data_IF_851970010659
#
_entry.id   IF_851970010659
#
_cell.length_a   1.000
_cell.length_b   1.000
_cell.length_c   1.000
_cell.angle_alpha   90.00
_cell.angle_beta   90.00
_cell.angle_gamma   90.00
#
_symmetry.space_group_name_H-M   'P 1'
#
loop_
_entity.id
_entity.type
_entity.pdbx_description
1 polymer ?
#
# COMPACT_ATOMS: atom_id res chain seq x y z
N UNK A 1 32.94 17.13 -12.03
CA UNK A 1 33.36 17.16 -13.58
C UNK A 1 32.58 16.48 -14.44
N UNK A 2 31.76 17.46 -15.53
CA UNK A 2 30.89 17.21 -17.00
C UNK A 2 31.97 15.86 -17.55
N UNK A 3 31.05 15.66 -18.05
CA UNK A 3 32.25 14.44 -19.32
C UNK A 3 33.82 15.55 -19.87
N UNK A 4 32.97 16.67 -20.73
CA UNK A 4 33.83 17.33 -21.43
C UNK A 4 35.20 17.51 -20.23
N UNK A 5 34.86 17.89 -18.78
CA UNK A 5 35.66 18.94 -18.07
C UNK A 5 36.20 17.50 -17.08
N UNK A 6 36.53 16.05 -17.44
CA UNK A 6 36.63 15.36 -17.14
C UNK A 6 38.83 15.06 -17.31
N UNK A 7 39.70 15.33 -16.28
CA UNK A 7 40.69 15.34 -16.56
C UNK A 7 41.35 14.05 -17.28
N UNK A 8 42.26 14.34 -18.08
CA UNK A 8 42.22 13.85 -19.08
C UNK A 8 43.20 12.30 -18.79
N UNK A 9 43.59 11.99 -17.74
CA UNK A 9 44.71 10.90 -16.93
C UNK A 9 43.11 9.96 -16.22
N UNK A 10 42.00 10.94 -15.65
CA UNK A 10 40.65 10.18 -15.32
C UNK A 10 40.02 9.60 -16.39
N UNK A 11 39.92 9.85 -17.22
CA UNK A 11 38.75 9.76 -18.07
C UNK A 11 38.38 8.33 -18.46
N UNK A 12 39.63 7.53 -18.44
CA UNK A 12 39.85 5.90 -18.95
C UNK A 12 39.19 5.09 -17.63
N UNK A 13 40.07 5.91 -16.39
CA UNK A 13 39.32 4.92 -15.04
C UNK A 13 37.52 5.41 -14.61
N UNK A 14 37.20 6.64 -15.30
CA UNK A 14 35.77 6.99 -15.33
C UNK A 14 34.62 6.26 -16.20
N UNK A 15 35.23 5.67 -17.52
CA UNK A 15 34.30 4.71 -18.12
C UNK A 15 34.50 3.65 -17.82
N UNK A 16 35.75 3.32 -17.42
CA UNK A 16 35.65 1.32 -16.34
C UNK A 16 34.88 1.56 -15.40
N UNK A 17 34.69 2.63 -14.26
CA UNK A 17 33.90 2.40 -13.45
C UNK A 17 32.84 2.48 -14.14
N UNK A 18 32.14 2.86 -14.95
CA UNK A 18 30.29 2.72 -15.58
C UNK A 18 29.93 1.44 -15.90
N UNK A 19 31.30 1.00 -16.72
CA UNK A 19 31.18 -0.52 -17.05
C UNK A 19 31.10 -1.36 -16.28
N UNK A 20 31.91 -1.47 -15.09
CA UNK A 20 31.95 -1.99 -13.88
C UNK A 20 30.40 -1.93 -12.99
N UNK A 21 30.33 -0.90 -12.66
CA UNK A 21 29.14 -0.09 -12.44
C UNK A 21 27.20 -1.06 -13.37
N UNK A 22 27.31 -0.84 -14.78
CA UNK A 22 26.73 -1.79 -15.44
C UNK A 22 26.16 -3.19 -15.50
N UNK A 23 27.31 -3.75 -15.46
CA UNK A 23 27.75 -4.86 -15.45
C UNK A 23 27.47 -5.48 -16.76
N UNK A 24 27.10 -6.96 -17.10
CA UNK A 24 27.20 -8.08 -18.33
C UNK A 24 25.76 -8.45 -18.49
N UNK A 25 25.03 -8.06 -17.40
CA UNK A 25 23.49 -8.43 -17.79
C UNK A 25 23.02 -9.87 -17.26
N UNK A 26 24.24 -10.64 -16.55
CA UNK A 26 24.21 -12.02 -16.79
C UNK A 26 24.35 -12.09 -15.06
N UNK A 27 24.29 -13.52 -14.91
CA UNK A 27 24.70 -14.08 -13.44
C UNK A 27 23.67 -13.51 -12.17
N UNK A 28 23.63 -14.32 -11.12
CA UNK A 28 23.05 -14.23 -9.83
C UNK A 28 24.16 -12.61 -9.21
N UNK A 29 23.10 -11.94 -8.70
CA UNK A 29 23.69 -10.89 -7.80
C UNK A 29 24.05 -11.21 -6.64
N UNK A 30 24.97 -10.57 -5.96
CA UNK A 30 25.76 -10.67 -4.36
C UNK A 30 25.35 -9.97 -3.78
N UNK A 31 25.30 -9.87 -2.48
CA UNK A 31 25.00 -8.55 -1.11
C UNK A 31 26.29 -7.76 -2.01
N UNK A 32 27.59 -8.31 -2.04
CA UNK A 32 28.99 -7.07 -2.27
C UNK A 32 29.01 -6.31 -3.79
N UNK A 33 27.89 -7.09 -4.70
CA UNK A 33 27.93 -6.21 -5.89
C UNK A 33 27.43 -5.05 -6.28
N UNK A 34 27.81 -3.90 -6.68
CA UNK A 34 27.83 -2.89 -7.08
C UNK A 34 27.13 -1.94 -8.36
N UNK A 35 26.58 -3.42 -8.82
CA UNK A 35 25.93 -3.91 -10.23
C UNK A 35 24.33 -3.35 -10.12
N UNK A 36 24.41 -2.18 -11.20
CA UNK A 36 23.18 -1.43 -11.56
C UNK A 36 22.37 -1.90 -12.71
N UNK A 37 21.29 -2.76 -12.84
CA UNK A 37 20.76 -3.15 -14.46
C UNK A 37 19.65 -3.41 -13.93
N UNK A 38 18.46 -3.83 -15.25
CA UNK A 38 17.20 -3.58 -15.23
C UNK A 38 16.41 -5.16 -15.51
N UNK A 39 15.25 -5.15 -14.75
CA UNK A 39 14.52 -6.19 -15.12
C UNK A 39 12.90 -5.81 -14.81
N UNK A 40 12.23 -6.94 -15.32
CA UNK A 40 10.36 -6.44 -15.11
C UNK A 40 9.91 -6.87 -13.61
N UNK A 41 9.01 -6.70 -13.25
CA UNK A 41 8.37 -7.31 -12.35
C UNK A 41 7.66 -8.97 -12.23
N UNK A 42 8.62 -9.82 -12.36
CA UNK A 42 8.32 -11.32 -12.46
C UNK A 42 8.67 -12.25 -10.85
N UNK A 43 8.72 -11.36 -10.01
CA UNK A 43 9.48 -11.98 -8.80
C UNK A 43 7.69 -11.75 -7.61
N UNK A 44 7.45 -11.50 -8.10
CA UNK A 44 5.84 -11.15 -7.23
C UNK A 44 5.02 -12.32 -6.86
N UNK A 45 4.72 -13.42 -7.92
CA UNK A 45 4.12 -14.48 -7.85
C UNK A 45 5.00 -15.59 -7.16
N UNK A 46 4.57 -16.64 -6.17
CA UNK A 46 4.93 -17.64 -6.04
C UNK A 46 4.21 -19.11 -6.50
N UNK A 47 4.53 -19.19 -7.78
CA UNK A 47 3.63 -20.52 -8.22
C UNK A 47 4.04 -21.77 -7.57
N UNK A 48 5.60 -22.00 -7.22
CA UNK A 48 5.98 -23.03 -6.49
C UNK A 48 5.01 -23.87 -5.59
N UNK A 49 4.38 -22.66 -4.54
CA UNK A 49 3.54 -22.80 -3.72
C UNK A 49 2.17 -23.11 -3.58
N UNK A 50 1.82 -22.61 -5.55
CA UNK A 50 0.16 -22.90 -5.86
C UNK A 50 -0.18 -22.17 -6.62
N UNK A 51 -1.06 -22.30 -7.60
CA UNK A 51 -1.31 -21.46 -8.64
C UNK A 51 -2.23 -20.63 -8.63
N UNK A 52 -3.09 -20.30 -7.21
CA UNK A 52 -3.29 -19.03 -6.39
C UNK A 52 -2.09 -18.17 -6.13
N UNK A 53 -1.36 -18.51 -6.33
CA UNK A 53 -0.17 -17.75 -5.85
C UNK A 53 0.73 -16.85 -7.20
N UNK A 54 0.18 -17.31 -8.43
CA UNK A 54 0.86 -16.97 -9.44
C UNK A 54 0.71 -15.51 -10.09
N UNK A 55 1.43 -14.76 -10.26
CA UNK A 55 1.01 -13.38 -10.81
C UNK A 55 1.06 -13.08 -12.63
N UNK A 56 0.96 -12.45 -13.22
CA UNK A 56 1.29 -11.90 -14.32
C UNK A 56 2.57 -11.16 -14.22
N UNK A 57 3.48 -11.03 -14.70
CA UNK A 57 4.60 -10.19 -14.73
C UNK A 57 3.93 -8.78 -15.51
N UNK A 58 4.99 -7.74 -14.49
CA UNK A 58 4.83 -6.55 -14.31
C UNK A 58 5.71 -5.85 -15.80
N UNK A 59 5.18 -4.90 -16.80
CA UNK A 59 6.47 -4.60 -17.60
C UNK A 59 7.26 -5.47 -18.75
N UNK A 60 7.47 -5.09 -19.89
CA UNK A 60 7.95 -5.82 -21.03
C UNK A 60 6.93 -6.17 -21.93
N UNK A 61 5.76 -5.94 -21.31
CA UNK A 61 4.91 -6.23 -22.77
C UNK A 61 3.59 -5.03 -22.88
N UNK A 62 2.84 -4.80 -24.08
CA UNK A 62 2.23 -4.19 -24.14
C UNK A 62 0.70 -4.08 -23.08
N UNK A 63 0.14 -4.95 -22.38
CA UNK A 63 -0.84 -5.58 -22.07
C UNK A 63 -1.13 -5.58 -20.66
N UNK A 64 0.68 -5.25 -19.67
CA UNK A 64 1.31 -5.19 -18.98
C UNK A 64 2.69 -3.95 -18.43
N UNK A 65 2.22 -2.63 -19.13
CA UNK A 65 3.12 -1.74 -19.11
C UNK A 65 3.47 -1.29 -17.56
N UNK A 66 4.84 -1.73 -17.28
CA UNK A 66 4.76 -0.99 -15.90
C UNK A 66 6.69 -0.82 -16.22
N UNK A 67 7.36 0.22 -15.06
CA UNK A 67 8.35 0.47 -14.52
C UNK A 67 9.34 -0.45 -14.88
N UNK A 68 10.58 -0.30 -14.99
CA UNK A 68 11.82 -1.55 -14.56
C UNK A 68 12.35 -1.64 -13.19
N UNK A 69 12.27 -3.16 -12.29
CA UNK A 69 12.84 -2.90 -10.92
C UNK A 69 14.48 -2.90 -11.30
N UNK A 70 15.47 -2.89 -9.96
CA UNK A 70 16.78 -3.89 -10.19
C UNK A 70 16.73 -5.11 -10.33
N UNK A 71 17.28 -5.51 -11.80
CA UNK A 71 17.57 -6.75 -11.70
C UNK A 71 18.46 -7.51 -10.76
N UNK A 72 17.96 -8.99 -10.26
CA UNK A 72 18.76 -9.46 -9.31
C UNK A 72 19.04 -11.00 -9.63
N UNK A 73 18.56 -11.51 -10.79
CA UNK A 73 19.07 -12.58 -11.55
C UNK A 73 19.14 -13.84 -10.68
N UNK A 74 18.02 -14.03 -9.91
CA UNK A 74 18.09 -15.35 -9.22
C UNK A 74 17.16 -16.36 -10.16
N UNK A 75 17.70 -17.88 -9.83
CA UNK A 75 16.92 -18.57 -10.63
C UNK A 75 15.36 -18.61 -10.84
N UNK A 76 14.33 -19.21 -12.21
CA UNK A 76 13.20 -18.98 -11.87
C UNK A 76 12.92 -19.85 -10.92
N UNK A 77 11.25 -19.93 -11.06
CA UNK A 77 10.41 -20.98 -10.35
C UNK A 77 10.57 -22.41 -11.10
N UNK A 78 10.62 -22.89 -10.52
CA UNK A 78 10.36 -24.73 -11.12
C UNK A 78 9.41 -24.87 -11.83
N UNK A 79 8.24 -24.23 -11.72
CA UNK A 79 6.70 -24.29 -12.17
C UNK A 79 6.90 -23.46 -13.36
N UNK A 80 7.26 -22.11 -13.51
CA UNK A 80 7.38 -21.31 -14.37
C UNK A 80 8.68 -20.42 -14.49
N UNK A 81 9.24 -21.07 -15.67
CA UNK A 81 10.78 -20.34 -16.43
C UNK A 81 10.78 -18.65 -16.44
N UNK A 82 9.26 -18.08 -16.57
CA UNK A 82 9.55 -16.63 -16.86
C UNK A 82 9.29 -15.85 -15.50
N UNK A 83 8.96 -16.72 -14.37
CA UNK A 83 8.84 -16.17 -12.96
C UNK A 83 9.99 -16.03 -11.90
N UNK A 84 10.67 -15.24 -11.60
CA UNK A 84 11.84 -15.25 -10.64
C UNK A 84 11.53 -15.90 -9.78
N UNK A 85 12.31 -17.09 -8.51
CA UNK A 85 12.09 -17.27 -7.38
C UNK A 85 12.30 -15.73 -6.50
N UNK A 86 11.35 -15.89 -5.38
CA UNK A 86 11.17 -15.34 -4.48
C UNK A 86 12.40 -15.21 -3.43
N UNK A 87 12.44 -14.41 -2.84
CA UNK A 87 13.31 -14.40 -1.48
C UNK A 87 12.73 -14.47 -0.12
N UNK A 88 12.19 -15.32 0.76
CA UNK A 88 11.72 -15.37 1.77
C UNK A 88 12.30 -14.85 2.76
N UNK A 89 12.13 -14.01 3.79
CA UNK A 89 12.58 -13.30 5.47
C UNK A 89 12.86 -14.80 5.84
N UNK A 90 14.10 -14.70 6.63
CA UNK A 90 14.93 -13.71 6.61
C UNK A 90 16.34 -12.99 5.48
N UNK A 91 15.90 -13.94 4.67
CA UNK A 91 17.54 -13.64 3.54
C UNK A 91 17.11 -12.05 3.05
N UNK A 92 17.54 -11.17 2.99
CA UNK A 92 17.80 -9.51 2.36
C UNK A 92 17.43 -9.78 0.42
N UNK A 93 16.47 -9.20 0.11
CA UNK A 93 17.00 -8.61 -1.21
C UNK A 93 17.53 -7.86 -2.07
N UNK A 94 18.72 -8.57 -3.07
CA UNK A 94 19.46 -7.68 -3.47
C UNK A 94 18.96 -6.35 -3.55
N UNK A 95 19.85 -5.37 -3.42
CA UNK A 95 20.21 -4.27 -4.11
C UNK A 95 21.73 -3.84 -4.23
N UNK A 96 22.24 -2.73 -4.74
CA UNK A 96 23.04 -2.58 -5.29
C UNK A 96 24.27 -2.57 -3.54
N UNK A 97 25.22 -2.21 -3.34
CA UNK A 97 25.97 -2.86 -2.15
C UNK A 97 25.80 -1.44 -1.14
N UNK A 98 25.96 -0.19 -1.72
CA UNK A 98 26.02 1.03 -1.51
C UNK A 98 24.68 1.93 -1.09
N UNK A 99 23.24 0.78 -1.98
CA UNK A 99 21.72 1.68 -1.98
C UNK A 99 21.41 0.69 -0.13
N UNK A 100 22.09 -0.42 0.12
CA UNK A 100 21.43 -1.15 1.34
C UNK A 100 21.77 -0.03 2.81
N UNK A 101 20.47 -0.48 3.13
CA UNK A 101 20.24 0.31 4.64
C UNK A 101 21.95 -0.36 5.21
N UNK A 102 21.87 0.25 6.18
CA UNK A 102 23.18 0.38 7.21
C UNK A 102 22.12 -0.21 8.28
N UNK A 103 23.11 -0.87 9.34
CA UNK A 103 22.29 -2.00 10.26
C UNK A 103 21.05 -1.50 10.73
N UNK A 104 21.55 -0.16 11.90
CA UNK A 104 20.38 0.13 12.52
C UNK A 104 18.82 0.87 11.69
N UNK A 105 18.96 1.17 10.14
CA UNK A 105 17.99 1.53 9.54
C UNK A 105 16.92 0.06 9.09
N UNK A 106 18.36 -0.98 9.36
CA UNK A 106 17.55 -2.37 8.80
C UNK A 106 17.00 -3.10 9.82
N UNK A 107 17.49 -3.25 10.77
CA UNK A 107 16.93 -3.50 11.77
C UNK A 107 15.90 -2.92 12.06
N UNK A 108 15.38 -1.65 12.52
CA UNK A 108 14.48 -0.80 12.30
C UNK A 108 13.47 -1.35 11.07
N UNK A 109 13.71 -1.68 9.75
CA UNK A 109 12.70 -1.72 8.41
C UNK A 109 11.70 -3.50 9.07
N UNK A 110 13.54 -4.30 9.50
CA UNK A 110 12.60 -5.41 9.77
C UNK A 110 11.83 -5.66 10.79
N UNK A 111 11.97 -4.77 11.95
CA UNK A 111 11.11 -4.84 13.22
C UNK A 111 9.76 -4.21 12.75
N UNK A 112 9.71 -3.14 11.63
CA UNK A 112 8.52 -2.32 11.12
C UNK A 112 7.42 -3.40 10.55
N UNK A 113 8.32 -4.29 9.51
CA UNK A 113 8.18 -5.15 8.31
C UNK A 113 7.28 -6.51 9.41
N UNK A 114 7.84 -6.65 10.24
CA UNK A 114 7.10 -7.78 11.24
C UNK A 114 6.08 -7.39 11.95
N UNK A 115 6.16 -5.87 12.27
CA UNK A 115 5.08 -5.12 12.82
C UNK A 115 3.65 -5.19 12.15
N UNK A 116 4.50 -4.52 11.14
CA UNK A 116 2.54 -4.80 10.17
C UNK A 116 2.26 -5.99 9.77
N UNK A 117 3.43 -6.99 9.36
CA UNK A 117 2.45 -8.29 9.26
C UNK A 117 1.55 -9.03 10.66
N UNK A 118 2.42 -8.68 11.50
CA UNK A 118 1.16 -9.17 12.75
C UNK A 118 0.09 -7.75 12.90
N UNK A 119 0.01 -6.58 12.89
CA UNK A 119 -0.67 -5.96 12.47
C UNK A 119 -1.86 -6.64 11.38
N UNK A 120 -1.59 -6.81 10.59
CA UNK A 120 -2.73 -7.70 9.16
C UNK A 120 -3.12 -8.81 9.76
N UNK A 121 -2.76 -9.49 10.56
CA UNK A 121 -3.28 -10.75 11.07
C UNK A 121 -4.05 -10.06 12.13
N UNK A 122 -3.96 -9.11 12.84
CA UNK A 122 -4.54 -8.79 14.39
C UNK A 122 -6.52 -9.13 13.85
N UNK A 123 -7.26 -8.83 13.08
CA UNK A 123 -8.76 -9.09 13.04
C UNK A 123 -8.76 -10.64 12.84
N UNK A 124 -7.43 -11.68 12.11
CA UNK A 124 -7.87 -12.96 11.84
C UNK A 124 -7.67 -13.87 13.54
N UNK A 125 -6.67 -13.13 13.99
CA UNK A 125 -6.19 -13.14 15.90
C UNK A 125 -8.00 -12.99 16.81
N UNK A 126 -7.94 -12.11 16.32
CA UNK A 126 -9.50 -11.75 17.16
C UNK A 126 -10.49 -13.20 16.69
N UNK A 127 -10.40 -13.08 15.47
CA UNK A 127 -11.48 -14.02 15.35
C UNK A 127 -11.10 -15.33 15.50
N UNK A 128 -10.00 -15.79 15.97
CA UNK A 128 -9.61 -16.92 16.81
C UNK A 128 -9.64 -17.49 18.37
N UNK A 129 -9.69 -15.95 18.69
CA UNK A 129 -9.97 -15.53 20.28
C UNK A 129 -11.32 -15.91 20.56
N UNK A 130 -12.43 -15.43 19.90
CA UNK A 130 -13.98 -15.22 19.89
C UNK A 130 -14.54 -16.40 19.81
N UNK A 131 -15.05 -17.13 20.63
CA UNK A 131 -16.27 -18.70 19.88
C UNK A 131 -17.42 -18.28 19.33
N UNK A 132 -17.31 -16.68 19.34
CA UNK A 132 -19.22 -16.47 18.91
C UNK A 132 -19.09 -15.58 18.20
N UNK A 133 -17.97 -14.81 17.81
CA UNK A 133 -18.08 -13.13 17.24
C UNK A 133 -16.67 -12.66 16.79
N UNK A 134 -16.09 -13.06 15.29
CA UNK A 134 -15.03 -12.58 14.64
C UNK A 134 -15.36 -11.17 14.12
N UNK A 135 -16.49 -10.44 14.54
CA UNK A 135 -16.40 -8.88 13.97
C UNK A 135 -15.81 -7.62 14.83
N UNK A 136 -15.63 -6.57 14.18
CA UNK A 136 -16.02 -5.29 15.31
C UNK A 136 -17.50 -4.49 15.63
N UNK A 137 -17.86 -5.01 16.79
CA UNK A 137 -19.48 -5.15 16.37
C UNK A 137 -19.57 -3.55 16.86
N UNK A 138 -19.23 -2.83 17.52
CA UNK A 138 -19.05 -1.32 17.17
C UNK A 138 -17.21 -0.56 17.33
N UNK A 139 -17.70 0.66 17.43
CA UNK A 139 -16.93 1.92 17.14
C UNK A 139 -15.52 1.91 18.61
N UNK A 140 -15.83 1.41 19.43
CA UNK A 140 -15.23 0.73 21.09
C UNK A 140 -14.06 0.08 20.74
N UNK A 141 -14.91 -1.23 20.00
CA UNK A 141 -13.47 -2.20 19.20
C UNK A 141 -12.54 -1.53 18.60
N UNK A 142 -12.80 -0.87 18.04
CA UNK A 142 -11.76 -0.39 17.21
C UNK A 142 -10.58 0.82 17.86
N UNK A 143 -11.44 1.44 18.89
CA UNK A 143 -11.16 2.27 19.64
C UNK A 143 -9.81 1.30 20.31
N UNK A 144 -10.34 0.12 21.08
CA UNK A 144 -9.46 -0.59 21.89
C UNK A 144 -8.43 -1.19 21.44
N UNK A 145 -8.44 -1.39 19.90
CA UNK A 145 -6.41 -1.33 19.43
C UNK A 145 -5.30 0.04 19.40
N UNK A 146 -6.05 0.87 19.55
CA UNK A 146 -5.10 1.94 19.81
C UNK A 146 -5.03 2.67 22.09
N UNK A 147 -6.13 2.02 22.66
CA UNK A 147 -5.90 2.01 24.11
C UNK A 147 -5.38 1.10 24.84
N UNK A 148 -5.57 -0.27 24.50
CA UNK A 148 -5.27 -1.29 25.16
C UNK A 148 -5.15 -2.39 24.26
N UNK A 149 -4.94 -2.30 23.14
CA UNK A 149 -4.21 -3.59 22.67
C UNK A 149 -5.57 -4.93 22.10
N UNK A 150 -4.83 -5.65 21.46
CA UNK A 150 -5.41 -6.97 21.21
C UNK A 150 -5.01 -7.90 22.55
N UNK A 151 -6.01 -8.36 23.46
CA UNK A 151 -5.99 -9.50 24.85
C UNK A 151 -5.60 -10.39 23.93
N UNK A 152 -4.00 -11.12 23.53
CA UNK A 152 -4.08 -12.48 23.59
C UNK A 152 -3.47 -13.13 24.46
N UNK A 153 -3.96 -14.37 24.47
CA UNK A 153 -3.49 -15.58 25.24
C UNK A 153 -2.38 -15.91 25.33
N UNK A 154 -1.58 -15.84 25.99
CA UNK A 154 -0.20 -16.81 26.09
C UNK A 154 0.11 -18.22 25.16
N UNK A 155 -1.11 -18.98 24.86
CA UNK A 155 -1.21 -20.44 24.45
C UNK A 155 -0.97 -19.55 23.22
N UNK A 156 -1.93 -18.29 22.43
CA UNK A 156 -1.82 -18.50 20.59
C UNK A 156 -1.06 -17.82 20.61
N UNK A 157 0.10 -16.85 21.55
CA UNK A 157 1.30 -16.26 20.86
C UNK A 157 2.44 -17.36 20.95
N UNK A 158 2.40 -18.43 21.75
CA UNK A 158 3.27 -19.20 21.35
C UNK A 158 3.33 -20.20 20.28
N UNK A 159 2.14 -20.31 19.89
CA UNK A 159 1.32 -21.06 18.60
C UNK A 159 1.91 -20.55 17.11
N UNK A 160 2.48 -19.29 16.80
CA UNK A 160 2.50 -18.02 15.85
C UNK A 160 4.24 -18.07 15.96
N UNK A 161 4.81 -18.84 15.57
CA UNK A 161 6.25 -18.79 15.27
C UNK A 161 7.08 -17.24 15.34
N UNK A 162 6.25 -16.36 14.22
CA UNK A 162 6.87 -14.55 13.80
C UNK A 162 6.38 -14.26 15.20
N UNK A 163 5.66 -14.64 15.89
CA UNK A 163 5.13 -13.83 16.89
C UNK A 163 6.02 -13.71 18.30
N UNK A 164 6.91 -15.16 18.43
CA UNK A 164 7.93 -15.57 19.11
C UNK A 164 9.35 -14.40 18.76
N UNK A 165 9.35 -14.66 17.35
CA UNK A 165 10.71 -13.58 17.39
C UNK A 165 10.18 -12.25 17.50
N UNK A 166 9.18 -11.46 17.30
CA UNK A 166 9.52 -10.11 17.84
C UNK A 166 9.44 -9.93 19.62
N UNK A 167 8.51 -10.43 19.92
CA UNK A 167 8.17 -10.59 21.43
C UNK A 167 9.87 -10.54 22.03
N UNK A 168 10.93 -11.79 21.02
CA UNK A 168 12.40 -11.22 22.13
C UNK A 168 12.85 -10.43 21.82
N UNK A 169 12.68 -9.48 20.60
CA UNK A 169 13.39 -8.74 19.94
C UNK A 169 12.75 -7.06 20.80
N UNK A 170 11.46 -7.11 21.37
CA UNK A 170 10.38 -6.16 22.03
C UNK A 170 10.43 -5.78 23.18
N UNK A 171 11.18 -6.33 24.03
CA UNK A 171 11.41 -6.31 25.74
C UNK A 171 11.71 -5.02 26.04
N UNK A 172 12.10 -3.99 25.67
CA UNK A 172 12.13 -2.53 24.91
C UNK A 172 11.27 -1.73 24.68
N UNK A 173 9.44 -2.23 24.68
CA UNK A 173 8.68 -1.02 24.14
C UNK A 173 7.77 -1.19 23.83
N UNK A 174 6.90 -0.41 24.41
CA UNK A 174 4.78 -0.58 24.40
C UNK A 174 4.17 -2.02 23.75
N UNK A 175 3.36 -2.73 24.07
CA UNK A 175 3.16 -3.53 23.66
C UNK A 175 2.62 -4.01 22.08
N UNK A 176 3.09 -5.19 21.74
CA UNK A 176 2.96 -5.28 20.12
C UNK A 176 1.79 -5.62 19.39
N UNK A 177 0.86 -5.60 20.06
CA UNK A 177 -0.87 -5.83 19.86
C UNK A 177 -1.57 -4.47 19.74
N UNK A 178 -0.48 -3.47 20.18
CA UNK A 178 -1.33 -2.08 20.52
C UNK A 178 -0.72 -0.93 19.23
N UNK A 179 -1.48 -0.34 17.79
CA UNK A 179 -1.38 0.25 17.22
C UNK A 179 -1.26 1.95 18.07
N UNK A 180 -0.35 2.95 17.32
CA UNK A 180 0.15 3.77 17.53
C UNK A 180 -1.21 4.95 17.70
N UNK A 181 -1.74 5.46 18.61
CA UNK A 181 -2.51 6.53 18.07
C UNK A 181 -3.21 7.62 17.30
N UNK A 182 -3.77 7.50 16.26
CA UNK A 182 -3.67 8.28 14.64
C UNK A 182 -4.23 9.77 15.12
N UNK A 183 -3.40 10.48 14.48
CA UNK A 183 -3.32 11.81 14.40
C UNK A 183 -4.37 12.85 14.59
N UNK A 184 -5.93 11.83 13.72
CA UNK A 184 -7.13 12.29 13.56
C UNK A 184 -7.92 12.38 14.14
N UNK A 185 -7.60 11.20 15.24
CA UNK A 185 -8.57 10.71 16.38
C UNK A 185 -7.94 11.46 17.63
N UNK A 186 -6.71 11.87 17.52
CA UNK A 186 -6.33 12.39 19.23
C UNK A 186 -6.73 13.39 19.75
N UNK A 187 -7.37 14.44 19.25
CA UNK A 187 -7.77 15.72 19.45
C UNK A 187 -9.86 15.25 19.79
N UNK A 188 -10.17 14.64 18.77
CA UNK A 188 -11.67 14.76 18.55
C UNK A 188 -11.58 13.07 17.99
N UNK A 189 -12.16 11.91 18.78
CA UNK A 189 -12.74 10.96 18.51
C UNK A 189 -13.63 10.69 17.08
N UNK A 190 -14.29 11.30 16.66
CA UNK A 190 -15.76 11.63 15.90
C UNK A 190 -15.01 12.65 14.30
N UNK A 191 -14.01 13.15 14.38
CA UNK A 191 -13.86 14.01 13.62
C UNK A 191 -13.83 13.35 11.82
N UNK A 192 -13.52 12.26 12.15
CA UNK A 192 -13.23 11.50 10.80
C UNK A 192 -14.85 11.07 10.50
N UNK A 193 -16.19 11.17 11.26
CA UNK A 193 -17.72 10.92 10.66
C UNK A 193 -18.15 12.27 9.89
N UNK A 194 -17.30 13.42 9.86
CA UNK A 194 -18.11 14.92 9.69
C UNK A 194 -17.10 15.26 8.12
N UNK A 195 -18.46 15.64 7.39
CA UNK A 195 -19.02 15.82 5.68
C UNK A 195 -17.30 16.98 5.65
N UNK A 196 -16.92 18.18 6.89
CA UNK A 196 -15.99 19.01 6.11
C UNK A 196 -14.61 18.42 6.50
N UNK A 197 -14.59 17.35 7.30
CA UNK A 197 -13.26 16.81 7.61
C UNK A 197 -13.45 15.73 6.00
N UNK A 198 -13.78 14.61 5.82
CA UNK A 198 -13.84 14.60 4.37
C UNK A 198 -13.61 14.54 3.31
N UNK A 199 -14.27 15.84 2.91
CA UNK A 199 -14.19 16.79 2.12
C UNK A 199 -12.54 17.46 2.36
N UNK A 200 -12.19 17.65 3.67
CA UNK A 200 -10.60 18.61 3.95
C UNK A 200 -9.62 17.39 3.31
N UNK A 201 -10.44 15.98 3.64
CA UNK A 201 -8.94 15.04 3.35
C UNK A 201 -8.72 14.77 2.22
N UNK A 202 -9.62 15.11 0.84
CA UNK A 202 -9.37 15.29 -0.28
C UNK A 202 -8.32 16.42 -1.01
N UNK A 203 -7.56 17.05 -0.60
CA UNK A 203 -7.27 18.63 -0.34
C UNK A 203 -5.78 18.83 -0.19
N UNK A 204 -5.90 18.14 1.46
CA UNK A 204 -5.32 18.45 2.20
C UNK A 204 -4.62 17.27 3.06
N UNK A 205 -4.49 15.88 2.95
CA UNK A 205 -4.15 14.82 3.70
C UNK A 205 -3.48 13.58 3.14
N UNK A 206 -3.76 12.65 2.95
CA UNK A 206 -2.97 11.36 2.59
C UNK A 206 -3.30 11.62 1.17
N UNK A 207 -4.22 11.57 0.55
CA UNK A 207 -4.36 12.05 -1.07
C UNK A 207 -4.58 12.71 -1.70
N UNK A 208 -3.65 14.09 -1.26
CA UNK A 208 -4.28 15.50 -2.04
C UNK A 208 -4.50 15.46 -3.72
N UNK A 209 -4.22 14.87 -4.29
CA UNK A 209 -3.46 14.71 -5.67
C UNK A 209 -5.31 14.49 -7.04
N UNK A 210 -5.92 13.62 -6.49
CA UNK A 210 -6.78 13.20 -7.12
C UNK A 210 -8.55 13.89 -7.35
N UNK A 211 -8.28 15.03 -6.71
CA UNK A 211 -9.48 15.78 -6.82
C UNK A 211 -9.97 16.52 -7.67
N UNK A 212 -10.73 16.54 -8.64
CA UNK A 212 -10.63 17.38 -10.19
C UNK A 212 -12.30 18.16 -10.08
N UNK A 213 -11.80 19.19 -10.57
CA UNK A 213 -13.09 20.38 -11.03
C UNK A 213 -14.20 19.92 -11.88
N UNK A 214 -15.45 19.56 -11.80
CA UNK A 214 -16.59 19.31 -12.58
C UNK A 214 -16.43 19.89 -13.76
N UNK A 215 -16.37 19.69 -14.88
CA UNK A 215 -16.66 20.60 -15.84
C UNK A 215 -17.91 20.35 -16.75
N UNK A 216 -18.38 19.33 -16.74
CA UNK A 216 -20.06 18.99 -17.48
C UNK A 216 -20.59 17.90 -16.66
N UNK A 217 -21.89 18.56 -16.19
CA UNK A 217 -22.98 17.34 -15.70
C UNK A 217 -23.76 16.78 -15.81
N UNK A 218 -24.81 16.12 -16.02
CA UNK A 218 -24.18 14.61 -15.23
C UNK A 218 -22.86 14.39 -15.76
N UNK A 219 -21.82 13.58 -14.98
CA UNK A 219 -20.61 13.50 -15.40
C UNK A 219 -21.20 12.10 -16.54
N UNK A 220 -19.93 11.55 -16.99
CA UNK A 220 -20.03 10.90 -18.32
C UNK A 220 -19.09 10.18 -18.75
N UNK A 221 -19.09 9.12 -18.75
CA UNK A 221 -18.18 7.75 -18.37
C UNK A 221 -17.62 7.65 -19.97
N UNK A 222 -16.31 7.40 -20.29
CA UNK A 222 -15.13 7.13 -21.26
C UNK A 222 -15.30 5.62 -21.44
N UNK A 223 -15.96 4.43 -21.04
CA UNK A 223 -15.89 3.01 -20.86
C UNK A 223 -16.76 2.77 -22.04
N UNK A 224 -16.49 1.48 -22.11
CA UNK A 224 -17.35 0.84 -23.63
C UNK A 224 -18.59 0.75 -22.99
N UNK A 225 -19.45 0.83 -23.29
CA UNK A 225 -21.19 0.35 -22.90
C UNK A 225 -21.24 -1.12 -23.33
N UNK A 226 -20.53 -1.68 -24.63
CA UNK A 226 -20.73 -3.02 -24.25
C UNK A 226 -20.33 -3.73 -23.53
N UNK A 227 -19.14 -3.14 -23.02
CA UNK A 227 -18.55 -4.20 -21.77
C UNK A 227 -19.15 -3.54 -20.31
N UNK A 228 -19.40 -2.68 -20.41
CA UNK A 228 -19.91 -2.66 -18.79
C UNK A 228 -21.48 -1.94 -18.50
N UNK A 229 -22.32 -2.27 -19.56
CA UNK A 229 -24.11 -1.75 -20.23
C UNK A 229 -24.38 -0.45 -19.33
N UNK A 230 -25.18 0.24 -18.74
CA UNK A 230 -25.79 1.08 -18.35
C UNK A 230 -24.69 2.34 -17.75
N UNK A 231 -24.19 3.37 -17.87
CA UNK A 231 -23.06 4.02 -17.67
C UNK A 231 -23.19 5.56 -17.79
N UNK A 232 -24.60 5.82 -17.83
CA UNK A 232 -25.62 7.56 -17.76
C UNK A 232 -25.86 7.52 -16.08
N UNK A 233 -25.09 8.54 -15.46
CA UNK A 233 -25.02 9.07 -14.05
C UNK A 233 -26.53 8.99 -13.35
N UNK A 234 -27.15 8.36 -12.41
CA UNK A 234 -28.02 8.49 -11.63
C UNK A 234 -27.83 9.93 -11.13
N UNK A 235 -27.32 10.90 -10.92
CA UNK A 235 -26.89 11.94 -10.48
C UNK A 235 -27.76 13.45 -11.04
N UNK A 236 -28.71 13.63 -10.50
CA UNK A 236 -29.69 14.97 -11.50
C UNK A 236 -29.40 15.56 -10.93
N UNK A 237 -29.41 17.18 -11.74
CA UNK A 237 -29.58 18.73 -10.83
C UNK A 237 -30.51 19.21 -9.94
N UNK A 238 -31.29 18.02 -9.78
CA UNK A 238 -32.07 18.46 -8.36
C UNK A 238 -31.90 17.82 -7.38
N UNK A 239 -31.41 16.96 -7.71
CA UNK A 239 -30.58 16.66 -6.32
C UNK A 239 -29.23 17.32 -5.48
N UNK A 240 -29.32 18.53 -5.83
CA UNK A 240 -28.14 19.13 -5.57
C UNK A 240 -28.66 20.20 -4.76
N UNK A 241 -29.78 20.83 -6.21
CA UNK A 241 -29.89 22.06 -6.05
C UNK A 241 -30.46 22.98 -5.00
N UNK A 242 -31.02 22.52 -4.05
CA UNK A 242 -31.47 23.26 -2.50
C UNK A 242 -30.14 23.09 -1.57
N UNK A 243 -29.01 22.27 -2.13
CA UNK A 243 -28.08 22.68 -1.22
C UNK A 243 -26.91 22.97 -1.57
N UNK A 244 -27.24 24.45 -2.75
CA UNK A 244 -26.47 25.36 -3.37
C UNK A 244 -26.24 26.63 -2.41
N UNK A 245 -26.95 27.03 -1.13
CA UNK A 245 -26.57 28.18 -0.80
C UNK A 245 -27.08 29.13 -1.56
N UNK A 246 -27.92 28.88 -2.39
CA UNK A 246 -28.55 29.93 -4.08
C UNK A 246 -27.13 29.99 -4.95
N UNK A 247 -26.55 29.04 -4.96
CA UNK A 247 -25.55 29.26 -6.08
C UNK A 247 -26.23 27.90 -6.99
N UNK A 248 -25.51 28.25 -8.49
CA UNK A 248 -25.91 27.11 -9.48
C UNK A 248 -25.12 25.74 -9.53
N UNK A 249 -25.95 24.73 -9.97
CA UNK A 249 -25.47 23.08 -9.98
C UNK A 249 -23.88 23.02 -9.62
N UNK A 250 -23.23 23.37 -10.21
CA UNK A 250 -21.81 23.48 -10.44
C UNK A 250 -20.90 22.61 -8.89
N UNK A 251 -21.41 22.67 -7.80
CA UNK A 251 -20.95 22.61 -6.48
C UNK A 251 -21.97 21.73 -5.39
N UNK A 252 -22.03 20.54 -5.01
CA UNK A 252 -22.12 20.40 -3.48
C UNK A 252 -22.32 18.79 -3.13
N UNK A 253 -22.56 18.66 -1.80
CA UNK A 253 -22.94 17.27 -1.40
C UNK A 253 -24.40 17.13 -0.47
N UNK A 254 -24.87 15.97 -1.03
CA UNK A 254 -26.32 15.86 0.23
C UNK A 254 -26.04 15.63 1.29
N UNK A 255 -26.50 16.05 2.94
CA UNK A 255 -26.46 15.89 3.97
C UNK A 255 -27.83 15.13 4.57
N UNK A 256 -27.74 14.11 4.97
CA UNK A 256 -28.68 13.24 5.48
C UNK A 256 -29.53 13.92 6.43
N UNK A 257 -31.00 13.39 5.90
CA UNK A 257 -32.43 13.85 6.49
C UNK A 257 -32.93 13.49 7.90
N UNK A 258 -32.32 12.24 8.26
CA UNK A 258 -33.07 11.57 9.22
C UNK A 258 -31.86 10.36 9.93
N UNK A 259 -32.08 9.57 10.71
CA UNK A 259 -31.15 8.36 11.49
C UNK A 259 -30.56 7.38 10.08
N UNK A 260 -31.72 7.37 9.05
CA UNK A 260 -31.63 6.24 8.05
C UNK A 260 -30.58 6.30 7.28
N UNK A 261 -30.93 7.60 6.60
CA UNK A 261 -30.29 8.32 5.29
C UNK A 261 -28.85 8.86 5.72
N UNK A 262 -28.53 9.36 7.26
CA UNK A 262 -27.45 9.39 7.84
C UNK A 262 -26.45 8.38 7.85
N UNK A 263 -26.90 7.00 8.26
CA UNK A 263 -25.71 5.80 8.16
C UNK A 263 -25.78 5.24 6.64
N UNK A 264 -26.55 5.61 5.98
CA UNK A 264 -26.41 5.48 4.16
C UNK A 264 -25.19 5.81 4.00
N UNK A 265 -25.35 7.61 4.30
CA UNK A 265 -24.25 8.72 3.66
C UNK A 265 -23.27 8.22 4.15
N UNK A 266 -22.92 8.05 5.72
CA UNK A 266 -21.25 7.43 5.68
C UNK A 266 -20.94 5.98 5.36
N UNK A 267 -21.91 5.23 5.00
CA UNK A 267 -21.39 4.13 3.91
C UNK A 267 -21.02 4.30 3.01
N UNK A 268 -21.63 5.63 2.12
CA UNK A 268 -21.47 5.66 0.83
C UNK A 268 -20.26 6.61 1.12
N UNK A 269 -19.79 7.42 2.07
CA UNK A 269 -18.43 7.95 2.55
C UNK A 269 -17.21 7.10 2.39
N UNK A 270 -17.51 5.52 3.56
CA UNK A 270 -16.66 4.37 3.40
C UNK A 270 -16.68 3.96 2.22
N UNK A 271 -17.34 3.47 1.05
CA UNK A 271 -16.80 3.36 -0.05
C UNK A 271 -15.98 4.20 -0.38
N UNK A 272 -16.37 5.50 -0.65
CA UNK A 272 -15.37 6.33 -1.48
C UNK A 272 -14.27 6.42 -1.03
N UNK A 273 -14.10 6.28 0.40
CA UNK A 273 -12.43 6.35 1.09
C UNK A 273 -11.76 4.71 0.72
N UNK A 274 -12.74 3.50 0.96
CA UNK A 274 -12.20 2.19 0.07
C UNK A 274 -11.46 2.83 -1.41
N UNK A 275 -11.90 3.26 -2.37
CA UNK A 275 -11.88 3.23 -3.60
C UNK A 275 -10.77 4.53 -3.91
N UNK A 276 -10.27 5.48 -3.03
CA UNK A 276 -9.42 6.54 -2.51
C UNK A 276 -8.20 5.79 -1.91
N UNK A 277 -8.34 5.52 -0.97
CA UNK A 277 -7.24 4.46 -0.26
C UNK A 277 -6.78 3.50 -1.55
N UNK A 278 -7.61 2.54 -2.34
CA UNK A 278 -6.86 1.50 -2.92
C UNK A 278 -6.02 2.61 -4.47
N UNK A 279 -6.71 3.84 -4.75
CA UNK A 279 -5.65 4.23 -5.75
C UNK A 279 -4.32 5.08 -5.37
N UNK A 280 -4.48 5.60 -3.53
CA UNK A 280 -3.76 6.41 -2.69
C UNK A 280 -2.28 5.27 -2.71
N UNK A 281 -2.74 3.85 -2.51
CA UNK A 281 -1.49 3.09 -2.26
C UNK A 281 -0.95 2.60 -3.37
N UNK A 282 -1.56 1.95 -4.58
CA UNK A 282 -1.04 1.32 -5.26
C UNK A 282 -0.88 2.31 -6.81
N UNK A 283 -1.75 3.49 -6.23
CA UNK A 283 -1.02 4.35 -8.09
C UNK A 283 -0.52 5.78 -7.67
N UNK A 284 -0.66 6.47 -6.56
CA UNK A 284 0.00 7.36 -6.31
C UNK A 284 1.08 7.27 -5.47
N UNK A 285 1.03 6.08 -4.38
CA UNK A 285 2.00 6.04 -3.68
C UNK A 285 3.24 4.93 -3.83
N UNK A 286 2.50 3.90 -4.21
CA UNK A 286 3.48 3.01 -4.56
C UNK A 286 4.28 2.96 -5.82
#
# INVERSE_FOLDING_TARGET
YLLGDTPAGLRVLREKELINLRGDGKGVRTLSDRTYDFDTYNDLGNPDEGVELTRPTLGGSQNHPYPRRCRTGRAPTDINMHAESRVEMPLPMYVPRDEQFNESKLNTFVIKRLKAVVHNLIPGLKASLSANNHDFNRFSDIDDLYSDGLPLQDEILKKIPLLQVLTKIQECSQGLLKYDTPKIISKDKFSWLRDDEFSRQAIAEVNPVNIEGLKVFPLVSKLDPETYDHQDSALKKEHILGQLNGMTVQQVLIPPVDATTNWKWQLAKAHVCANDAGVHQLVNHW
#
